data_IF_356822389805
#
_entry.id   IF_356822389805
#
_cell.length_a   1.000
_cell.length_b   1.000
_cell.length_c   1.000
_cell.angle_alpha   90.00
_cell.angle_beta   90.00
_cell.angle_gamma   90.00
#
_symmetry.space_group_name_H-M   'P 1'
#
loop_
_entity.id
_entity.type
_entity.pdbx_description
1 polymer ?
#
# COMPACT_ATOMS: atom_id res chain seq x y z
N UNK A 1 4.89 23.31 22.99
CA UNK A 1 6.76 22.37 22.93
C UNK A 1 5.95 21.00 22.53
N UNK A 2 6.47 20.16 22.08
CA UNK A 2 6.01 18.77 22.18
C UNK A 2 6.98 18.13 23.13
N UNK A 3 6.66 17.06 23.84
CA UNK A 3 7.26 16.54 24.59
C UNK A 3 7.89 15.40 24.33
N UNK A 4 8.92 14.93 24.98
CA UNK A 4 9.58 13.56 24.06
C UNK A 4 8.39 12.21 24.46
N UNK A 5 7.41 11.74 25.22
CA UNK A 5 6.72 11.56 25.17
C UNK A 5 5.45 11.03 24.24
N UNK A 6 5.19 12.80 23.98
CA UNK A 6 4.23 13.13 22.73
C UNK A 6 4.77 12.12 21.30
N UNK A 7 6.21 12.22 20.97
CA UNK A 7 7.30 11.72 19.42
C UNK A 7 6.87 9.95 19.83
N UNK A 8 7.29 9.51 21.21
CA UNK A 8 7.51 8.36 21.49
C UNK A 8 5.75 7.94 21.11
N UNK A 9 4.99 8.60 21.37
CA UNK A 9 3.59 7.63 21.21
C UNK A 9 3.49 8.38 19.81
N UNK A 10 3.49 9.24 19.07
CA UNK A 10 3.83 8.96 17.65
C UNK A 10 4.01 7.90 16.74
N UNK A 11 5.24 7.67 17.70
CA UNK A 11 6.24 6.78 16.69
C UNK A 11 5.50 5.41 16.75
N UNK A 12 5.19 4.86 18.47
CA UNK A 12 4.37 3.58 18.84
C UNK A 12 3.22 3.92 17.80
N UNK A 13 2.07 4.64 17.51
CA UNK A 13 1.14 4.55 16.88
C UNK A 13 1.75 4.14 15.07
N UNK A 14 2.57 4.94 14.62
CA UNK A 14 3.21 4.87 12.97
C UNK A 14 3.47 3.24 12.77
N UNK A 15 4.39 3.29 13.69
CA UNK A 15 4.82 1.45 13.56
C UNK A 15 3.86 0.55 13.86
N UNK A 16 2.61 0.38 14.50
CA UNK A 16 1.85 -0.09 14.63
C UNK A 16 1.19 -0.58 13.47
N UNK A 17 0.87 0.98 12.76
CA UNK A 17 0.22 1.08 11.02
C UNK A 17 0.90 0.43 10.41
N UNK A 18 2.02 0.25 10.44
CA UNK A 18 3.38 -0.51 9.23
C UNK A 18 3.61 -1.50 9.59
N UNK A 19 3.01 -2.21 10.97
CA UNK A 19 3.02 -3.75 11.15
C UNK A 19 1.31 -4.13 10.03
N UNK A 20 0.67 -3.50 10.63
CA UNK A 20 -0.69 -4.06 10.17
C UNK A 20 -0.73 -3.71 8.75
N UNK A 21 -0.64 -3.04 7.93
CA UNK A 21 0.17 -3.03 6.50
C UNK A 21 0.85 -4.31 5.76
N UNK A 22 1.68 -4.36 6.77
CA UNK A 22 2.63 -5.70 6.25
C UNK A 22 1.93 -7.27 6.42
N UNK A 23 1.17 -6.69 7.41
CA UNK A 23 0.10 -8.02 7.57
C UNK A 23 -0.83 -8.31 6.81
N UNK A 24 -1.78 -7.10 6.51
CA UNK A 24 -2.73 -6.90 5.25
C UNK A 24 -1.85 -7.76 4.07
N UNK A 25 -0.96 -7.06 3.04
CA UNK A 25 0.09 -7.87 2.08
C UNK A 25 0.21 -9.24 2.47
N UNK A 26 0.52 -9.74 3.78
CA UNK A 26 1.04 -10.88 3.51
C UNK A 26 -0.54 -11.85 3.13
N UNK A 27 -1.59 -11.14 4.03
CA UNK A 27 -2.88 -11.82 3.82
C UNK A 27 -3.28 -11.91 2.25
N UNK A 28 -3.63 -10.95 2.19
CA UNK A 28 -3.95 -10.45 0.35
C UNK A 28 -2.89 -11.31 -0.40
N UNK A 29 -1.81 -11.51 -0.40
CA UNK A 29 -0.95 -12.48 -1.39
C UNK A 29 -1.42 -13.84 -1.08
N UNK A 30 -1.47 -14.42 -0.07
CA UNK A 30 -2.45 -15.51 0.26
C UNK A 30 -3.68 -15.92 -0.29
N UNK A 31 -4.52 -14.91 -0.26
CA UNK A 31 -6.02 -14.50 -1.06
C UNK A 31 -6.08 -14.42 -1.83
N UNK A 32 -5.25 -13.85 -3.18
CA UNK A 32 -5.40 -13.12 -4.41
C UNK A 32 -5.18 -14.49 -5.04
N UNK A 33 -4.75 -15.24 -5.11
CA UNK A 33 -4.67 -16.56 -5.86
C UNK A 33 -6.13 -17.44 -6.13
N UNK A 34 -6.75 -17.02 -4.89
CA UNK A 34 -8.04 -18.23 -4.78
C UNK A 34 -9.59 -17.00 -5.50
N UNK A 35 -9.03 -15.49 -4.86
CA UNK A 35 -10.61 -15.09 -4.92
C UNK A 35 -10.11 -13.77 -6.19
N UNK A 36 -9.07 -13.55 -6.56
CA UNK A 36 -8.76 -13.15 -8.32
C UNK A 36 -9.68 -11.78 -7.98
N UNK A 37 -9.60 -10.91 -7.40
CA UNK A 37 -10.25 -9.80 -7.35
C UNK A 37 -9.34 -8.42 -7.70
N UNK A 38 -10.33 -7.30 -8.21
CA UNK A 38 -9.79 -6.04 -8.55
C UNK A 38 -9.51 -5.19 -6.95
N UNK A 39 -10.12 -5.86 -5.97
CA UNK A 39 -10.28 -4.72 -4.71
C UNK A 39 -8.86 -5.21 -3.95
N UNK A 40 -8.77 -6.65 -4.53
CA UNK A 40 -7.31 -7.64 -3.85
C UNK A 40 -6.16 -7.00 -4.06
N UNK A 41 -6.11 -6.69 -5.73
CA UNK A 41 -5.38 -6.10 -5.93
C UNK A 41 -5.27 -4.90 -5.88
N UNK A 42 -5.84 -4.34 -5.57
CA UNK A 42 -5.99 -2.74 -5.29
C UNK A 42 -5.46 -2.39 -4.04
N UNK A 43 -5.92 -3.03 -2.94
CA UNK A 43 -5.33 -3.39 -1.52
C UNK A 43 -4.32 -3.07 -1.54
N UNK A 44 -3.71 -4.47 -1.90
CA UNK A 44 -2.28 -4.79 -1.79
C UNK A 44 -1.14 -3.96 -2.72
N UNK A 45 -1.68 -3.09 -3.45
CA UNK A 45 -1.26 -2.29 -4.24
C UNK A 45 -0.95 -0.56 -3.47
N UNK A 46 -1.58 -0.48 -2.83
CA UNK A 46 -1.97 0.24 -1.71
C UNK A 46 -0.92 0.21 -0.40
N UNK A 47 -0.83 -0.99 0.20
CA UNK A 47 -0.16 -1.14 1.21
C UNK A 47 1.27 -1.28 1.13
N UNK A 48 1.74 -1.80 -0.17
CA UNK A 48 3.37 -1.71 -0.27
C UNK A 48 3.30 -0.21 -0.44
N UNK A 49 2.81 0.91 -1.00
CA UNK A 49 2.82 1.83 -0.89
C UNK A 49 3.47 2.91 0.39
N UNK A 50 2.30 2.28 1.04
CA UNK A 50 2.24 3.25 2.29
C UNK A 50 3.36 2.15 3.40
N UNK A 51 4.00 1.07 2.91
CA UNK A 51 5.33 0.96 3.41
C UNK A 51 6.60 1.10 2.58
N UNK A 52 6.74 1.66 1.87
CA UNK A 52 7.42 2.30 1.46
C UNK A 52 8.19 1.71 0.38
N UNK A 53 7.21 0.47 -0.03
CA UNK A 53 8.26 -0.96 -1.20
C UNK A 53 7.05 -0.15 -2.51
N UNK A 54 7.59 0.85 -3.35
CA UNK A 54 7.26 1.43 -4.10
C UNK A 54 7.36 1.06 -5.39
N UNK A 55 8.17 -0.07 -5.68
CA UNK A 55 8.52 -1.31 -6.70
C UNK A 55 7.42 -1.65 -6.99
N UNK A 56 7.38 -2.19 -5.76
CA UNK A 56 6.24 -3.52 -5.53
C UNK A 56 4.54 -2.77 -6.22
N UNK A 57 4.24 -1.68 -5.29
CA UNK A 57 3.18 -0.68 -5.63
C UNK A 57 2.81 -0.77 -7.18
N UNK A 58 3.89 -0.06 -7.89
CA UNK A 58 4.16 0.14 -9.42
C UNK A 58 3.29 -0.96 -10.17
N UNK A 59 4.03 -2.11 -9.76
CA UNK A 59 3.90 -3.03 -10.52
C UNK A 59 2.39 -3.85 -10.13
N UNK A 60 1.51 -3.85 -8.92
CA UNK A 60 0.34 -3.86 -8.66
C UNK A 60 -0.71 -3.15 -9.22
N UNK A 61 -0.49 -1.56 -9.23
CA UNK A 61 -0.70 -0.23 -9.51
C UNK A 61 -1.28 -0.89 -11.30
N UNK A 62 0.45 -0.96 -11.63
CA UNK A 62 -0.20 -1.53 -13.38
C UNK A 62 -0.85 -2.15 -13.67
N UNK A 63 -0.77 -3.56 -12.87
CA UNK A 63 -1.65 -4.63 -13.30
C UNK A 63 -3.40 -4.37 -12.88
N UNK A 64 -3.48 -3.39 -12.09
CA UNK A 64 -5.02 -3.00 -11.86
C UNK A 64 -5.20 -2.22 -13.31
N UNK A 65 -4.37 -1.26 -13.79
CA UNK A 65 -4.50 -0.51 -15.00
C UNK A 65 -5.27 -1.18 -16.24
N UNK A 66 -4.08 -2.33 -16.66
CA UNK A 66 -4.51 -3.76 -17.62
C UNK A 66 -5.96 -3.87 -17.36
N UNK A 67 -6.97 -3.74 -16.03
CA UNK A 67 -8.37 -4.26 -15.67
C UNK A 67 -9.18 -3.00 -16.15
N UNK A 68 -8.76 -1.84 -15.21
CA UNK A 68 -9.47 -0.34 -15.06
C UNK A 68 -8.67 0.30 -15.47
N UNK A 69 -8.37 0.95 -16.74
CA UNK A 69 -7.72 1.67 -17.83
C UNK A 69 -7.45 3.55 -16.56
N UNK A 70 -8.83 3.47 -16.21
CA UNK A 70 -9.19 5.10 -15.98
C UNK A 70 -9.58 4.90 -14.48
N UNK A 71 -8.57 3.60 -13.46
CA UNK A 71 -8.84 3.87 -12.47
C UNK A 71 -8.16 4.79 -11.50
N UNK A 72 -8.78 5.91 -11.10
CA UNK A 72 -8.38 7.23 -10.60
C UNK A 72 -7.23 6.84 -8.69
N UNK A 73 -7.44 6.02 -8.65
CA UNK A 73 -6.72 5.14 -7.59
C UNK A 73 -5.70 4.96 -7.65
N UNK A 74 -5.56 3.52 -8.70
CA UNK A 74 -4.57 3.46 -9.37
C UNK A 74 -3.52 4.50 -10.23
N UNK A 75 -4.27 4.88 -10.45
CA UNK A 75 -3.04 6.17 -11.64
C UNK A 75 -2.61 7.25 -10.45
N UNK A 76 -3.04 7.29 -9.61
CA UNK A 76 -2.85 8.66 -8.42
C UNK A 76 -1.32 7.85 -7.33
N UNK A 77 -1.86 6.48 -6.84
CA UNK A 77 -0.74 5.97 -6.28
C UNK A 77 0.33 5.49 -7.20
N UNK A 78 -0.12 5.14 -8.51
CA UNK A 78 1.61 4.52 -9.35
C UNK A 78 2.07 6.17 -9.51
N UNK A 79 1.63 7.31 -9.86
CA UNK A 79 2.33 8.51 -10.10
C UNK A 79 3.16 8.63 -9.16
N UNK A 80 2.39 9.36 -7.79
CA UNK A 80 3.36 9.25 -6.55
C UNK A 80 4.48 8.31 -6.15
N UNK A 81 4.05 6.89 -6.39
CA UNK A 81 5.02 6.27 -6.50
C UNK A 81 6.42 6.17 -7.29
N UNK A 82 6.13 6.49 -8.77
CA UNK A 82 6.68 7.15 -9.53
C UNK A 82 7.96 8.38 -9.47
N UNK A 83 6.96 9.21 -8.63
CA UNK A 83 7.68 10.23 -7.77
C UNK A 83 8.75 10.22 -7.12
N UNK A 84 8.90 9.32 -5.91
CA UNK A 84 9.40 9.26 -5.33
C UNK A 84 10.85 7.75 -5.32
N UNK A 85 10.46 6.72 -6.70
CA UNK A 85 11.32 6.14 -6.92
C UNK A 85 12.25 6.76 -7.59
#
# INVERSE_FOLDING_TARGET
MYTLEDLDNSLRKFNFIIEKYKDTIIDLTKLLPIVKSYSGTALKGEAYYLTGRYREAIIDLTNLLDIEQNSKFALGYRQEAYYIT
#
